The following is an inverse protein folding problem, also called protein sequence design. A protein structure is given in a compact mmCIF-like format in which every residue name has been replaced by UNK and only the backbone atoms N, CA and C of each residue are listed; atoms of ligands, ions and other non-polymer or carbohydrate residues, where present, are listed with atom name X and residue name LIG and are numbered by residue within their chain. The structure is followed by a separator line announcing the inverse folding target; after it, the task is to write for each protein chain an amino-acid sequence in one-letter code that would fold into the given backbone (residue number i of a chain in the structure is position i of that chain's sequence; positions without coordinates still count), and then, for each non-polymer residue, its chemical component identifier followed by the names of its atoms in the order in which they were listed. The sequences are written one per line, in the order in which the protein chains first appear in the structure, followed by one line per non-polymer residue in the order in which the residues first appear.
data_IF_097197375566
#
_entry.id   IF_097197375566
#
_cell.length_a   1.000
_cell.length_b   1.000
_cell.length_c   1.000
_cell.angle_alpha   90.00
_cell.angle_beta   90.00
_cell.angle_gamma   90.00
#
_symmetry.space_group_name_H-M   'P 1'
#
loop_
_entity.id
_entity.type
_entity.pdbx_description
1 polymer ?
#
# COMPACT_ATOMS: atom_id res chain seq x y z
N UNK A 1 -61.68 -37.42 -1.70
CA UNK A 1 -61.16 -36.55 -1.20
C UNK A 1 -59.81 -36.38 -0.47
N UNK A 2 -59.05 -37.50 -0.64
CA UNK A 2 -57.49 -37.97 -0.25
C UNK A 2 -57.16 -36.95 -1.57
N UNK A 3 -57.18 -37.03 -3.09
CA UNK A 3 -56.76 -36.11 -4.06
C UNK A 3 -56.43 -35.07 -3.70
N UNK A 4 -57.57 -34.27 -3.75
CA UNK A 4 -57.19 -32.85 -3.47
C UNK A 4 -56.39 -32.37 -2.45
N UNK A 5 -56.55 -33.40 -1.00
CA UNK A 5 -55.55 -32.75 0.13
C UNK A 5 -54.09 -32.95 -0.31
N UNK A 6 -53.62 -33.94 -1.29
CA UNK A 6 -52.49 -34.44 -1.97
C UNK A 6 -51.95 -32.85 -2.66
N UNK A 7 -53.17 -32.49 -3.38
CA UNK A 7 -52.28 -31.58 -4.26
C UNK A 7 -52.35 -30.23 -3.25
N UNK A 8 -53.06 -29.84 -2.79
CA UNK A 8 -52.75 -28.77 -1.50
C UNK A 8 -51.68 -28.76 -0.61
N UNK A 9 -51.51 -30.00 -0.33
CA UNK A 9 -50.14 -30.29 0.63
C UNK A 9 -48.84 -30.28 -0.25
N UNK A 10 -48.70 -30.01 -1.77
CA UNK A 10 -48.09 -30.58 -2.81
C UNK A 10 -47.49 -28.76 -3.02
N UNK A 11 -48.46 -28.31 -3.23
CA UNK A 11 -48.11 -26.34 -3.74
C UNK A 11 -47.92 -26.08 -2.37
N UNK A 12 -48.33 -26.03 -0.85
CA UNK A 12 -47.27 -25.71 0.02
C UNK A 12 -46.44 -25.75 -0.03
N UNK A 13 -45.96 -27.30 0.07
CA UNK A 13 -44.58 -27.59 -0.12
C UNK A 13 -43.44 -27.25 -0.68
N UNK A 14 -44.15 -26.66 -2.11
CA UNK A 14 -43.40 -26.10 -2.80
C UNK A 14 -43.22 -24.81 -3.02
N UNK A 15 -44.78 -24.46 -2.68
CA UNK A 15 -44.37 -22.44 -2.10
C UNK A 15 -43.46 -22.61 -0.97
N UNK A 16 -43.45 -23.51 0.07
CA UNK A 16 -42.31 -23.13 1.17
C UNK A 16 -40.88 -23.31 0.74
N UNK A 17 -40.42 -24.22 -0.19
CA UNK A 17 -39.24 -24.53 -0.59
C UNK A 17 -38.99 -23.20 -1.75
N UNK A 18 -39.59 -22.93 -2.38
CA UNK A 18 -39.28 -21.41 -3.03
C UNK A 18 -38.63 -20.32 -2.48
N UNK A 19 -40.04 -19.64 -1.25
CA UNK A 19 -39.66 -18.94 -0.63
C UNK A 19 -38.55 -18.95 0.63
N UNK A 20 -38.19 -20.01 0.90
CA UNK A 20 -37.22 -21.03 1.30
C UNK A 20 -35.16 -20.40 0.44
N UNK A 21 -35.83 -20.87 -0.65
CA UNK A 21 -35.01 -20.93 -2.01
C UNK A 21 -33.98 -19.18 -2.53
N UNK A 22 -35.51 -18.02 -2.52
CA UNK A 22 -34.95 -17.08 -2.49
C UNK A 22 -34.23 -16.26 -0.88
N UNK A 23 -34.58 -16.85 -0.05
CA UNK A 23 -34.20 -16.06 1.36
C UNK A 23 -32.30 -17.02 1.75
N UNK A 24 -32.36 -18.19 1.04
CA UNK A 24 -30.94 -18.54 1.15
C UNK A 24 -30.20 -18.03 0.17
N UNK A 25 -30.58 -17.87 -1.26
CA UNK A 25 -29.79 -17.19 -2.52
C UNK A 25 -29.34 -15.81 -1.79
N UNK A 26 -30.52 -14.56 -1.21
CA UNK A 26 -30.34 -13.48 -0.82
C UNK A 26 -29.39 -13.70 0.05
N UNK A 27 -29.26 -14.42 1.43
CA UNK A 27 -28.43 -14.49 2.58
C UNK A 27 -26.63 -14.67 1.72
N UNK A 28 -26.89 -15.36 0.76
CA UNK A 28 -25.74 -16.18 -0.09
C UNK A 28 -24.89 -14.77 -0.57
N UNK A 29 -26.02 -14.00 -1.42
CA UNK A 29 -25.55 -12.37 -2.12
C UNK A 29 -24.82 -11.79 -0.78
N UNK A 30 -25.59 -11.05 0.18
CA UNK A 30 -25.35 -10.74 1.44
C UNK A 30 -23.73 -11.09 2.36
N UNK A 31 -23.51 -12.46 2.32
CA UNK A 31 -22.39 -12.98 2.80
C UNK A 31 -21.25 -12.74 1.37
N UNK A 32 -21.72 -12.87 0.29
CA UNK A 32 -20.55 -12.50 -0.57
C UNK A 32 -20.10 -10.79 -0.64
N UNK A 33 -20.89 -10.28 -0.60
CA UNK A 33 -20.49 -8.98 -0.19
C UNK A 33 -19.76 -8.45 0.74
N UNK A 34 -20.52 -8.75 2.17
CA UNK A 34 -19.26 -8.75 3.26
C UNK A 34 -18.50 -9.32 3.51
N UNK A 35 -18.36 -10.60 2.61
CA UNK A 35 -16.90 -11.26 2.30
C UNK A 35 -16.00 -10.21 1.37
N UNK A 36 -16.30 -10.08 0.62
CA UNK A 36 -15.69 -8.42 -0.44
C UNK A 36 -15.19 -7.66 0.09
N UNK A 37 -15.89 -6.80 0.99
CA UNK A 37 -15.62 -6.01 1.81
C UNK A 37 -14.64 -6.17 3.02
N UNK A 38 -15.06 -7.31 3.41
CA UNK A 38 -13.91 -7.72 3.96
C UNK A 38 -12.54 -8.04 3.93
N UNK A 39 -12.48 -8.17 2.83
CA UNK A 39 -11.41 -8.80 2.18
C UNK A 39 -10.40 -7.66 1.34
N UNK A 40 -11.08 -6.56 1.15
CA UNK A 40 -10.94 -5.58 0.61
C UNK A 40 -10.21 -4.66 2.05
N UNK A 41 -10.84 -4.18 3.22
CA UNK A 41 -10.16 -4.35 4.43
C UNK A 41 -8.62 -4.80 4.64
N UNK A 42 -8.59 -6.09 4.84
CA UNK A 42 -7.70 -7.00 4.84
C UNK A 42 -6.64 -6.73 4.26
N UNK A 43 -6.91 -6.79 2.74
CA UNK A 43 -5.89 -6.71 2.00
C UNK A 43 -5.48 -5.18 1.98
N UNK A 44 -5.97 -3.64 2.39
CA UNK A 44 -5.06 -2.78 2.58
C UNK A 44 -4.68 -3.26 3.99
N UNK A 45 -4.70 -3.53 5.14
CA UNK A 45 -3.92 -3.54 6.44
C UNK A 45 -2.87 -4.28 5.87
N UNK A 46 -3.01 -5.44 5.17
CA UNK A 46 -1.72 -6.21 5.07
C UNK A 46 -1.06 -5.44 4.31
N UNK A 47 -1.14 -4.81 3.41
CA UNK A 47 -0.41 -3.89 2.75
C UNK A 47 0.65 -3.27 3.31
N UNK A 48 0.07 -2.67 3.99
CA UNK A 48 0.20 -1.19 4.75
C UNK A 48 1.20 -1.88 6.08
N UNK A 49 1.18 -3.28 6.67
CA UNK A 49 1.85 -2.93 7.49
C UNK A 49 3.35 -4.01 6.47
N UNK A 50 3.16 -4.65 5.67
CA UNK A 50 4.13 -4.80 5.09
C UNK A 50 5.24 -3.50 4.57
N UNK A 51 4.62 -2.51 3.93
CA UNK A 51 5.03 -1.37 3.67
C UNK A 51 6.06 -1.12 4.42
N UNK A 52 5.05 -0.79 6.17
CA UNK A 52 6.00 -0.16 7.34
C UNK A 52 7.30 -1.20 7.66
N UNK A 53 6.76 -2.62 7.62
CA UNK A 53 8.03 -3.58 8.45
C UNK A 53 9.28 -2.87 6.91
N UNK A 54 9.08 -2.89 5.64
CA UNK A 54 10.13 -2.68 4.78
C UNK A 54 11.26 -1.39 4.80
N UNK A 55 10.18 -0.33 5.51
CA UNK A 55 10.85 0.71 5.78
C UNK A 55 11.33 0.78 7.12
N UNK A 56 11.04 -0.18 8.41
CA UNK A 56 11.21 0.07 9.84
C UNK A 56 13.20 -1.12 9.24
N UNK A 57 13.35 -1.99 8.28
CA UNK A 57 14.28 -2.76 8.17
C UNK A 57 15.36 -1.63 7.58
N UNK A 58 14.92 -1.12 6.73
CA UNK A 58 15.53 0.81 6.01
C UNK A 58 16.14 0.79 7.07
N UNK A 59 15.87 1.67 7.97
CA UNK A 59 16.13 2.32 9.37
C UNK A 59 16.86 1.70 10.14
N UNK A 60 16.69 0.11 10.39
CA UNK A 60 17.71 -0.66 10.88
C UNK A 60 18.98 -0.70 10.71
N UNK A 61 18.70 -1.24 8.88
CA UNK A 61 20.03 -0.98 8.47
C UNK A 61 21.20 0.44 8.78
N UNK A 62 20.27 1.31 8.84
CA UNK A 62 20.59 3.04 9.04
C UNK A 62 21.38 3.03 10.41
N UNK A 63 20.47 2.38 11.58
CA UNK A 63 20.81 2.22 12.41
C UNK A 63 22.16 1.70 12.92
N UNK A 64 22.39 0.52 12.91
CA UNK A 64 23.39 -0.49 12.05
C UNK A 64 24.79 0.45 11.98
N UNK A 65 24.44 1.54 10.54
CA UNK A 65 25.56 1.71 9.69
C UNK A 65 25.02 3.59 9.97
N UNK A 66 25.35 4.49 10.65
CA UNK A 66 25.28 5.74 11.02
C UNK A 66 25.58 6.85 10.08
N UNK A 67 26.93 6.39 8.91
CA UNK A 67 27.34 6.39 8.01
C UNK A 67 26.71 6.58 6.90
N UNK A 68 25.07 5.86 7.08
CA UNK A 68 24.42 6.14 6.02
C UNK A 68 23.87 7.03 5.70
N UNK A 69 23.03 7.44 7.09
CA UNK A 69 22.33 9.16 7.43
C UNK A 69 23.09 10.47 7.62
N UNK A 70 23.66 9.88 8.29
CA UNK A 70 25.01 11.51 8.49
C UNK A 70 25.36 11.81 7.31
N UNK A 71 25.02 13.04 7.61
CA UNK A 71 25.60 14.36 6.64
C UNK A 71 26.61 15.19 6.59
N UNK A 72 27.69 15.50 5.86
CA UNK A 72 28.66 16.06 6.25
C UNK A 72 29.53 15.33 6.53
N UNK A 73 30.09 13.84 6.35
CA UNK A 73 30.98 12.87 6.84
C UNK A 73 32.04 12.65 5.64
N UNK A 74 33.35 12.79 6.28
CA UNK A 74 34.60 11.72 5.18
C UNK A 74 33.93 10.50 5.07
N UNK A 75 33.60 9.90 3.74
CA UNK A 75 33.88 8.55 4.17
C UNK A 75 34.90 7.73 3.38
N UNK A 76 35.39 6.82 3.71
CA UNK A 76 36.01 5.88 3.03
C UNK A 76 35.17 5.10 1.76
N UNK A 77 35.76 4.48 0.51
CA UNK A 77 35.70 3.77 0.07
C UNK A 77 34.77 2.74 -0.01
N UNK A 78 34.80 2.15 0.85
CA UNK A 78 33.49 1.14 1.34
C UNK A 78 32.30 1.60 1.55
N UNK A 79 32.26 2.85 2.29
CA UNK A 79 31.17 3.25 3.03
C UNK A 79 30.23 4.18 2.33
N UNK A 80 31.25 4.71 0.92
CA UNK A 80 30.82 5.34 0.19
C UNK A 80 29.69 4.43 -1.00
N UNK A 81 30.32 3.09 -0.89
CA UNK A 81 29.69 1.89 -1.75
C UNK A 81 28.25 2.00 -0.64
N UNK A 82 28.62 1.68 0.44
CA UNK A 82 27.64 1.32 0.97
C UNK A 82 26.28 2.56 1.11
N UNK A 83 26.56 3.28 1.53
CA UNK A 83 25.82 4.57 0.75
C UNK A 83 25.39 4.83 -0.20
N UNK A 84 25.72 4.71 -1.27
CA UNK A 84 25.39 4.68 -2.81
C UNK A 84 24.16 3.16 -2.97
N UNK A 85 24.31 2.39 -2.37
CA UNK A 85 23.34 1.20 -2.40
C UNK A 85 22.09 1.58 -1.47
N UNK A 86 22.41 2.25 -0.49
CA UNK A 86 21.69 2.19 0.38
C UNK A 86 20.63 3.54 0.14
N UNK A 87 20.88 4.56 -0.30
CA UNK A 87 20.48 5.67 -1.08
C UNK A 87 19.61 5.10 -2.16
N UNK A 88 20.22 4.38 -3.41
CA UNK A 88 18.98 3.74 -4.25
C UNK A 88 18.09 3.21 -3.29
N UNK A 89 18.47 1.93 -2.41
CA UNK A 89 17.10 1.26 -2.22
C UNK A 89 16.18 2.53 -1.43
N UNK A 90 16.59 3.25 -0.87
CA UNK A 90 15.83 4.31 0.19
C UNK A 90 14.75 5.06 -1.23
N UNK A 91 15.15 5.30 -1.99
CA UNK A 91 14.91 6.44 -3.61
C UNK A 91 13.80 5.10 -4.24
N UNK A 92 14.25 3.99 -4.43
CA UNK A 92 12.89 3.21 -5.03
C UNK A 92 12.41 2.63 -4.18
N UNK A 93 12.89 2.62 -3.02
CA UNK A 93 11.25 2.47 -1.75
C UNK A 93 10.20 3.53 -1.92
N UNK A 94 11.03 4.81 -1.52
CA UNK A 94 10.30 6.19 -2.32
C UNK A 94 9.11 6.47 -3.10
N UNK A 95 10.02 5.93 -4.37
CA UNK A 95 9.28 5.49 -5.42
C UNK A 95 8.16 4.78 -5.55
N UNK A 96 8.01 3.71 -4.94
CA UNK A 96 7.16 2.64 -4.76
C UNK A 96 6.17 3.59 -3.95
N UNK A 97 6.48 3.55 -3.27
CA UNK A 97 5.52 4.70 -2.01
C UNK A 97 4.83 6.27 -2.73
N UNK A 98 5.31 6.54 -3.63
CA UNK A 98 4.74 7.53 -4.25
C UNK A 98 3.64 7.06 -5.27
N UNK A 99 3.92 5.93 -6.26
CA UNK A 99 3.25 5.32 -7.29
C UNK A 99 1.90 5.03 -6.30
N UNK A 100 1.89 4.15 -5.09
CA UNK A 100 0.76 4.34 -4.23
C UNK A 100 -0.01 4.96 -4.09
N UNK A 101 0.57 5.75 -3.48
CA UNK A 101 0.08 7.02 -2.67
C UNK A 101 -1.05 7.72 -3.90
N UNK A 102 -0.54 7.56 -4.98
CA UNK A 102 -2.07 8.42 -6.28
C UNK A 102 -2.23 7.58 -6.08
N UNK A 103 -2.65 6.58 -5.39
CA UNK A 103 -3.88 5.41 -5.69
C UNK A 103 -4.51 5.67 -4.39
N UNK A 104 -4.11 5.95 -3.16
CA UNK A 104 -4.82 6.43 -2.33
C UNK A 104 -4.41 7.46 -1.19
N UNK A 105 -5.30 8.31 -1.27
CA UNK A 105 -5.12 9.51 -0.77
C UNK A 105 -4.60 9.75 0.82
N UNK A 106 -5.17 8.53 1.51
CA UNK A 106 -4.74 8.36 3.14
C UNK A 106 -3.58 8.32 3.52
N UNK A 107 -2.75 7.33 2.63
CA UNK A 107 -1.16 7.49 2.35
C UNK A 107 -0.54 8.32 2.01
N UNK A 108 -1.03 9.64 1.00
CA UNK A 108 0.02 10.71 0.96
C UNK A 108 -0.08 11.37 2.63
N UNK A 109 -1.06 11.38 3.71
CA UNK A 109 -1.00 12.06 5.08
C UNK A 109 0.14 11.38 5.85
N UNK A 110 0.74 9.94 5.98
CA UNK A 110 1.71 9.35 6.61
C UNK A 110 3.08 9.50 5.98
N UNK A 111 3.20 9.19 4.51
CA UNK A 111 4.10 8.71 3.99
C UNK A 111 4.81 10.32 3.11
N UNK A 112 4.41 11.42 2.80
CA UNK A 112 5.14 12.51 2.52
C UNK A 112 5.55 13.32 3.24
N UNK A 113 5.57 13.53 4.60
CA UNK A 113 6.29 13.68 5.88
C UNK A 113 7.67 12.79 5.99
N UNK A 114 7.85 11.74 5.49
CA UNK A 114 8.57 10.41 5.39
C UNK A 114 9.52 10.78 4.41
N UNK A 115 9.14 11.43 2.71
CA UNK A 115 9.87 11.22 1.99
C UNK A 115 10.64 12.89 1.89
N UNK A 116 9.72 13.30 2.47
CA UNK A 116 10.40 14.83 2.86
C UNK A 116 11.44 15.11 4.05
N UNK A 117 11.52 13.98 5.13
CA UNK A 117 12.69 13.88 5.58
C UNK A 117 13.88 13.12 4.97
N UNK A 118 13.68 12.25 3.85
CA UNK A 118 14.56 11.27 3.54
C UNK A 118 15.11 12.35 2.08
N UNK A 119 14.28 12.96 1.95
CA UNK A 119 14.84 13.71 0.81
C UNK A 119 15.78 14.53 1.39
N UNK A 120 15.61 15.35 2.57
CA UNK A 120 16.64 16.29 2.97
C UNK A 120 17.72 15.48 3.23
N UNK A 121 18.12 14.01 3.67
CA UNK A 121 19.11 13.65 3.92
C UNK A 121 19.90 12.87 2.73
N UNK A 122 19.44 12.49 1.59
CA UNK A 122 19.52 11.93 0.32
C UNK A 122 19.35 12.66 -1.07
N UNK A 123 18.76 13.75 -0.93
CA UNK A 123 19.01 14.88 -2.04
C UNK A 123 19.75 14.94 -3.02
N UNK A 124 21.23 14.81 -2.60
CA UNK A 124 22.39 15.30 -3.29
C UNK A 124 22.88 14.47 -3.82
N UNK A 125 22.33 12.98 -3.67
CA UNK A 125 22.37 11.69 -3.95
C UNK A 125 21.82 11.57 -5.14
N UNK A 126 20.58 11.71 -5.62
CA UNK A 126 19.10 11.94 -6.88
C UNK A 126 19.83 12.89 -7.71
N UNK A 127 20.67 13.87 -7.43
CA UNK A 127 20.28 15.41 -8.58
C UNK A 127 21.92 14.86 -8.95
N UNK A 128 22.57 13.55 -8.66
CA UNK A 128 23.29 13.25 -10.11
C UNK A 128 23.07 12.68 -10.94
N UNK A 129 23.31 12.69 -11.86
CA UNK A 129 22.18 12.32 -13.84
C UNK A 129 22.56 11.04 -13.75
N UNK A 130 23.79 10.26 -13.40
CA UNK A 130 23.98 8.99 -13.39
C UNK A 130 22.33 8.40 -12.71
N UNK A 131 22.32 9.28 -11.84
CA UNK A 131 20.69 8.25 -10.44
C UNK A 131 19.51 8.74 -11.44
N UNK A 132 19.71 9.76 -11.82
CA UNK A 132 18.08 10.34 -12.04
C UNK A 132 17.93 9.30 -13.13
N UNK A 133 18.04 9.29 -14.25
CA UNK A 133 17.84 8.17 -15.13
C UNK A 133 17.62 6.69 -14.77
N UNK A 134 17.54 6.65 -13.67
CA UNK A 134 17.24 5.08 -12.83
C UNK A 134 15.93 5.07 -12.53
N UNK A 135 15.41 6.36 -11.98
CA UNK A 135 13.82 6.52 -11.75
C UNK A 135 13.03 7.52 -12.91
N UNK A 136 11.67 7.46 -12.13
CA UNK A 136 10.46 7.89 -13.57
C UNK A 136 10.56 9.56 -13.30
N UNK A 137 10.31 10.36 -14.48
CA UNK A 137 9.89 11.87 -14.91
C UNK A 137 9.31 12.02 -13.80
N UNK A 138 7.84 11.40 -13.61
CA UNK A 138 7.12 11.87 -12.75
C UNK A 138 7.53 11.78 -11.41
N UNK A 139 8.32 10.72 -10.80
CA UNK A 139 8.83 10.88 -9.38
C UNK A 139 9.93 12.10 -9.30
N UNK A 140 10.46 12.47 -10.23
CA UNK A 140 11.74 13.40 -10.31
C UNK A 140 11.01 14.62 -9.76
N UNK A 141 10.07 14.91 -10.81
CA UNK A 141 9.51 16.17 -10.55
C UNK A 141 8.47 17.06 -9.46
N UNK A 142 8.59 15.47 -8.74
CA UNK A 142 7.29 15.71 -7.80
C UNK A 142 8.67 16.07 -6.51
N UNK A 143 10.15 15.43 -6.27
CA UNK A 143 11.07 15.55 -5.69
C UNK A 143 11.81 16.65 -5.62
N UNK A 144 11.94 17.24 -7.18
CA UNK A 144 12.10 18.29 -7.55
C UNK A 144 11.23 19.79 -7.08
N UNK A 145 9.99 19.61 -6.97
CA UNK A 145 9.35 20.49 -6.84
C UNK A 145 8.96 20.80 -5.18
N UNK A 146 9.60 19.68 -4.83
CA UNK A 146 9.52 19.97 -3.31
C UNK A 146 8.11 20.29 -2.44
N UNK A 147 6.87 19.93 -2.84
CA UNK A 147 5.59 20.66 -2.65
C UNK A 147 4.95 19.06 -1.64
N UNK A 148 5.28 18.91 -0.74
CA UNK A 148 4.85 17.75 0.36
C UNK A 148 2.86 17.94 0.65
N UNK A 149 2.31 19.33 0.51
CA UNK A 149 1.60 20.11 1.04
C UNK A 149 0.06 19.10 0.50
N UNK A 150 0.03 18.22 1.88
CA UNK A 150 -1.37 17.84 2.40
C UNK A 150 -2.08 18.80 2.22
N UNK A 151 -3.29 19.35 1.32
CA UNK A 151 -4.26 19.68 1.27
C UNK A 151 -5.56 19.47 2.71
N UNK A 152 -5.06 20.70 3.70
CA UNK A 152 -6.28 19.87 4.56
C UNK A 152 -7.35 20.02 4.61
#
# INVERSE_FOLDING_TARGET
MEIFFNEEYTTLRTAVSSIMGVIATTMAIFALLYSMRTYRKTMQIVHYGEIDKMYFEILKEALAKPHLVRQNIERDVEQETEYNIYAFIVWNFLESIYDRCMLDAELKKTWFPIIQAERKTHFGWIQQEENRTKFKEDFLSFVDKGKFEVAT
#
